data_IF_666215951629
#
_entry.id   IF_666215951629
#
_cell.length_a   1.000
_cell.length_b   1.000
_cell.length_c   1.000
_cell.angle_alpha   90.00
_cell.angle_beta   90.00
_cell.angle_gamma   90.00
#
_symmetry.space_group_name_H-M   'P 1'
#
loop_
_entity.id
_entity.type
_entity.pdbx_description
1 polymer ?
#
# COMPACT_ATOMS: atom_id res chain seq x y z
N UNK A 1 29.14 3.87 11.16
CA UNK A 1 28.48 5.12 10.77
C UNK A 1 27.20 4.91 10.16
N UNK A 2 26.22 5.36 11.20
CA UNK A 2 24.77 5.17 10.51
C UNK A 2 24.69 6.12 9.79
N UNK A 3 24.52 5.91 8.24
CA UNK A 3 23.90 6.92 7.64
C UNK A 3 22.74 7.16 7.92
N UNK A 4 22.61 8.47 7.98
CA UNK A 4 21.16 9.56 7.91
C UNK A 4 20.11 9.06 6.35
N UNK A 5 19.62 8.20 6.45
CA UNK A 5 18.95 7.72 4.83
C UNK A 5 17.75 8.20 5.19
N UNK A 6 17.66 9.74 4.84
CA UNK A 6 16.35 10.21 4.21
C UNK A 6 15.06 9.55 3.35
N UNK A 7 14.09 9.01 4.48
CA UNK A 7 13.26 8.38 3.34
C UNK A 7 12.29 9.05 3.34
N UNK A 8 10.98 9.63 2.52
CA UNK A 8 9.86 10.02 2.51
C UNK A 8 8.83 8.72 2.50
N UNK A 9 7.59 9.17 2.12
CA UNK A 9 6.55 8.15 2.05
C UNK A 9 5.44 9.23 2.05
N UNK A 10 4.61 8.77 1.64
CA UNK A 10 3.25 9.63 0.94
C UNK A 10 2.34 8.56 1.68
N UNK A 11 1.04 9.63 2.57
CA UNK A 11 -0.14 8.57 3.21
C UNK A 11 -1.70 8.80 2.01
N UNK A 12 -1.99 7.70 1.74
CA UNK A 12 -3.14 7.25 1.17
C UNK A 12 -4.75 7.29 1.96
N UNK A 13 -5.47 8.08 2.47
CA UNK A 13 -6.37 7.91 3.50
C UNK A 13 -7.78 7.16 2.80
N UNK A 14 -7.53 5.98 2.91
CA UNK A 14 -9.16 5.29 2.61
C UNK A 14 -8.84 5.22 1.51
N UNK A 15 -10.16 5.95 1.09
CA UNK A 15 -10.05 5.53 -0.64
C UNK A 15 -9.20 6.90 -1.75
N UNK A 16 -8.10 6.90 -1.03
CA UNK A 16 -7.09 8.07 -2.05
C UNK A 16 -6.44 7.23 -2.67
N UNK A 17 -6.09 5.52 -2.69
CA UNK A 17 -5.94 4.66 -3.75
C UNK A 17 -6.48 4.38 -4.49
N UNK A 18 -7.81 4.89 -5.05
CA UNK A 18 -8.73 4.24 -6.03
C UNK A 18 -8.37 5.29 -7.01
N UNK A 19 -7.57 6.52 -7.08
CA UNK A 19 -7.30 7.66 -7.87
C UNK A 19 -6.22 7.96 -8.40
N UNK A 20 -5.82 7.04 -9.64
CA UNK A 20 -4.54 6.86 -10.19
C UNK A 20 -3.60 8.01 -10.40
N UNK A 21 -4.10 9.15 -10.78
CA UNK A 21 -3.63 10.63 -10.51
C UNK A 21 -3.13 11.13 -9.52
N UNK A 22 -3.87 11.28 -8.19
CA UNK A 22 -3.66 11.38 -7.31
C UNK A 22 -2.28 10.66 -6.45
N UNK A 23 -2.68 9.32 -6.61
CA UNK A 23 -1.72 8.75 -6.32
C UNK A 23 -0.40 9.18 -7.13
N UNK A 24 -0.32 9.15 -8.40
CA UNK A 24 0.86 9.52 -8.94
C UNK A 24 1.75 10.75 -8.92
N UNK A 25 0.83 12.00 -8.05
CA UNK A 25 1.60 12.98 -7.93
C UNK A 25 2.04 13.35 -6.12
N UNK A 26 2.08 12.20 -5.59
CA UNK A 26 2.52 12.13 -4.24
C UNK A 26 4.04 11.37 -4.40
N UNK A 27 4.28 10.16 -5.65
CA UNK A 27 5.35 9.56 -6.45
C UNK A 27 6.26 11.05 -6.90
N UNK A 28 5.35 11.79 -7.71
CA UNK A 28 6.22 12.62 -8.50
C UNK A 28 6.84 14.02 -7.48
N UNK A 29 6.36 14.00 -6.27
CA UNK A 29 6.46 15.05 -5.04
C UNK A 29 7.71 13.63 -4.09
N UNK A 30 7.82 12.81 -4.58
CA UNK A 30 9.28 11.98 -4.26
C UNK A 30 9.06 10.85 -2.79
N UNK A 31 7.89 10.54 -3.12
CA UNK A 31 7.54 9.49 -2.58
C UNK A 31 8.27 8.18 -2.41
N UNK A 32 9.09 7.94 -1.86
CA UNK A 32 9.88 6.25 -1.50
C UNK A 32 9.08 4.78 -1.44
N UNK A 33 7.89 5.23 -1.20
CA UNK A 33 6.92 4.29 -0.53
C UNK A 33 5.62 4.97 -0.62
N UNK A 34 4.44 3.95 -0.49
CA UNK A 34 3.30 5.13 -0.15
C UNK A 34 2.43 3.68 1.19
N UNK A 35 1.66 4.22 1.80
CA UNK A 35 0.85 3.96 3.12
C UNK A 35 -0.48 4.57 2.71
N UNK A 36 -1.23 3.10 2.78
CA UNK A 36 -2.82 2.95 2.80
C UNK A 36 -3.09 3.02 3.81
N UNK A 37 -3.83 4.13 4.72
CA UNK A 37 -4.31 4.04 6.06
C UNK A 37 -6.06 4.20 5.88
N UNK A 38 -6.51 2.69 6.42
CA UNK A 38 -8.09 2.63 5.98
C UNK A 38 -8.86 1.91 6.99
N UNK A 39 -10.24 1.98 7.00
CA UNK A 39 -11.42 1.50 7.56
C UNK A 39 -12.53 0.84 6.67
N UNK A 40 -12.44 -0.50 6.46
CA UNK A 40 -13.09 -1.19 5.61
C UNK A 40 -14.59 -1.62 6.13
N UNK A 41 -14.86 -1.29 7.62
CA UNK A 41 -15.92 -1.86 8.33
C UNK A 41 -16.95 -2.23 7.37
N UNK A 42 -17.27 -1.02 6.75
CA UNK A 42 -18.53 -0.39 6.04
C UNK A 42 -18.93 -1.55 4.96
N UNK A 43 -18.29 -2.18 4.85
CA UNK A 43 -18.12 -3.32 3.64
C UNK A 43 -18.51 -4.89 4.44
N UNK A 44 -18.47 -4.76 5.65
CA UNK A 44 -18.42 -6.16 6.22
C UNK A 44 -17.53 -7.50 5.69
N UNK A 45 -18.29 -8.40 6.03
CA UNK A 45 -17.53 -9.96 5.23
C UNK A 45 -17.68 -10.38 4.01
N UNK A 46 -17.51 -9.13 2.68
CA UNK A 46 -17.47 -9.45 1.54
C UNK A 46 -16.37 -9.21 0.94
N UNK A 47 -16.54 -9.45 -0.38
CA UNK A 47 -15.49 -9.16 -1.46
C UNK A 47 -15.14 -7.86 -1.31
N UNK A 48 -15.56 -6.74 -0.93
CA UNK A 48 -15.37 -5.46 -1.20
C UNK A 48 -13.92 -5.11 -0.90
N UNK A 49 -13.45 -5.30 0.69
CA UNK A 49 -12.11 -4.97 0.73
C UNK A 49 -11.17 -5.53 0.30
N UNK A 50 -10.90 -6.73 -0.39
CA UNK A 50 -10.69 -7.14 -1.05
C UNK A 50 -10.06 -6.36 -2.48
N UNK A 51 -11.35 -6.13 -2.80
CA UNK A 51 -11.37 -5.12 -3.99
C UNK A 51 -10.60 -3.99 -3.94
N UNK A 52 -10.99 -3.12 -2.57
CA UNK A 52 -10.44 -1.72 -2.57
C UNK A 52 -8.94 -2.20 -2.34
N UNK A 53 -8.29 -3.06 -1.87
CA UNK A 53 -6.91 -3.76 -1.70
C UNK A 53 -6.46 -3.69 -3.24
N UNK A 54 -7.05 -4.32 -3.83
CA UNK A 54 -6.79 -4.39 -5.49
C UNK A 54 -6.39 -2.83 -6.08
N UNK A 55 -6.74 -1.53 -5.58
CA UNK A 55 -6.56 -0.28 -5.72
C UNK A 55 -5.23 -0.26 -5.77
N UNK A 56 -4.63 -0.51 -3.90
CA UNK A 56 -3.33 -0.38 -3.93
C UNK A 56 -2.13 -0.89 -4.57
N UNK A 57 -2.84 -2.25 -5.24
CA UNK A 57 -1.62 -3.52 -5.80
C UNK A 57 -1.63 -2.83 -6.90
N UNK A 58 -2.08 -1.97 -7.70
CA UNK A 58 -2.38 -1.03 -9.06
C UNK A 58 -1.49 0.20 -8.55
N UNK A 59 -1.90 0.86 -8.03
CA UNK A 59 -0.98 1.91 -7.34
C UNK A 59 0.54 1.42 -7.24
N UNK A 60 0.96 0.50 -6.27
CA UNK A 60 2.56 -0.15 -6.28
C UNK A 60 3.00 -0.65 -7.48
N UNK A 61 2.49 -1.03 -8.63
CA UNK A 61 2.88 -1.74 -9.77
C UNK A 61 2.79 -0.03 -10.69
N UNK A 62 1.52 0.53 -10.65
CA UNK A 62 1.97 2.25 -11.68
C UNK A 62 3.33 2.81 -11.74
N UNK A 63 3.96 2.98 -9.77
CA UNK A 63 4.94 3.53 -9.51
C UNK A 63 5.89 3.59 -9.48
N UNK A 64 6.05 2.08 -9.40
CA UNK A 64 7.18 1.25 -9.07
C UNK A 64 7.72 1.29 -7.73
N UNK A 65 6.66 1.15 -6.81
CA UNK A 65 7.57 1.41 -5.37
C UNK A 65 5.90 0.25 -4.15
N UNK A 66 6.89 0.38 -3.24
CA UNK A 66 6.21 -0.54 -2.26
C UNK A 66 4.64 0.42 -1.81
N UNK A 67 3.58 -0.58 -1.16
CA UNK A 67 2.47 -0.06 -0.58
C UNK A 67 2.23 -0.61 0.84
N UNK A 68 2.28 0.30 2.01
CA UNK A 68 1.75 -0.50 3.23
C UNK A 68 0.48 -0.40 3.17
N UNK A 69 -0.39 -1.30 3.20
CA UNK A 69 -1.96 -1.03 3.61
C UNK A 69 -2.13 -1.42 5.06
N UNK A 70 -2.60 -0.75 5.77
CA UNK A 70 -3.21 -0.74 7.29
C UNK A 70 -4.61 -0.89 7.60
N UNK A 71 -5.18 -1.52 7.55
CA UNK A 71 -6.96 -1.64 7.45
C UNK A 71 -7.08 -1.84 8.95
N UNK A 72 -8.00 -0.75 9.58
CA UNK A 72 -9.28 -1.52 10.83
C UNK A 72 -9.71 -3.22 10.39
N UNK A 73 -10.64 -3.21 9.56
CA UNK A 73 -11.15 -4.34 9.34
C UNK A 73 -11.07 -5.13 8.26
N UNK A 74 -10.41 -4.14 7.20
CA UNK A 74 -10.33 -5.09 5.52
C UNK A 74 -8.46 -5.51 5.97
N UNK A 75 -8.62 -5.87 4.68
CA UNK A 75 -7.31 -6.73 3.97
C UNK A 75 -5.72 -5.64 4.85
N UNK A 76 -5.15 -5.77 5.94
CA UNK A 76 -3.87 -5.39 6.06
C UNK A 76 -2.62 -5.89 5.45
N UNK A 77 -1.62 -5.20 4.42
CA UNK A 77 -0.55 -6.01 3.85
C UNK A 77 0.10 -5.33 3.44
N UNK A 78 1.46 -5.87 3.02
CA UNK A 78 2.53 -4.99 2.12
C UNK A 78 2.35 -5.85 0.50
N UNK A 79 2.70 -4.36 -0.46
CA UNK A 79 2.89 -4.80 -1.24
C UNK A 79 4.17 -4.30 -2.29
N UNK A 80 4.19 -5.10 -2.93
CA UNK A 80 6.11 -5.13 -3.56
C UNK A 80 5.32 -4.02 -5.11
N UNK A 81 6.32 -3.29 -5.74
CA UNK A 81 6.85 -2.80 -6.96
C UNK A 81 5.98 -3.37 -8.39
N UNK A 82 6.37 -4.60 -8.28
CA UNK A 82 5.80 -5.77 -8.51
C UNK A 82 4.00 -6.08 -8.75
N UNK A 83 3.81 -5.75 -7.56
CA UNK A 83 2.26 -5.69 -6.82
C UNK A 83 1.72 -7.04 -6.53
N UNK A 84 2.54 -7.82 -6.04
CA UNK A 84 2.63 -9.22 -5.11
C UNK A 84 2.14 -8.53 -3.77
N UNK A 85 1.26 -9.36 -3.45
CA UNK A 85 1.41 -9.39 -1.67
C UNK A 85 2.30 -10.21 -0.85
N UNK A 86 3.36 -9.80 -0.25
CA UNK A 86 4.77 -10.34 0.20
C UNK A 86 4.39 -10.74 1.71
N UNK A 87 3.48 -9.67 2.53
CA UNK A 87 2.39 -10.41 3.47
C UNK A 87 1.31 -9.77 4.19
N UNK A 88 0.81 -10.69 4.93
CA UNK A 88 -0.28 -10.16 5.81
C UNK A 88 -1.24 -10.27 6.72
N UNK A 89 -1.44 -9.51 7.90
CA UNK A 89 -2.15 -9.90 9.31
C UNK A 89 -3.00 -10.95 8.90
N UNK A 90 -2.64 -12.05 9.42
CA UNK A 90 -3.59 -13.21 9.84
C UNK A 90 -3.60 -14.33 11.03
N UNK A 91 -5.23 -14.53 11.40
CA UNK A 91 -5.76 -15.41 12.42
C UNK A 91 -6.62 -15.86 12.06
N UNK A 92 -6.31 -17.67 12.54
CA UNK A 92 -6.76 -18.85 12.06
C UNK A 92 -7.31 -18.66 10.72
N UNK A 93 -6.48 -18.70 9.56
CA UNK A 93 -7.02 -18.41 8.12
C UNK A 93 -7.39 -17.13 7.56
N UNK A 94 -7.83 -16.46 8.66
CA UNK A 94 -8.79 -14.86 8.18
C UNK A 94 -8.09 -14.04 7.99
N UNK A 95 -8.20 -12.93 7.25
CA UNK A 95 -7.18 -11.59 6.63
C UNK A 95 -8.27 -10.62 7.11
N UNK A 96 -9.26 -10.72 7.40
CA UNK A 96 -10.07 -9.31 7.42
C UNK A 96 -10.93 -9.45 8.88
N UNK A 97 -11.04 -8.48 9.09
CA UNK A 97 -11.81 -8.63 10.84
C UNK A 97 -10.75 -9.49 12.06
N UNK A 98 -9.45 -9.21 11.63
CA UNK A 98 -8.46 -10.16 12.69
C UNK A 98 -7.94 -9.00 13.64
N UNK A 99 -7.10 -9.22 14.43
CA UNK A 99 -6.38 -8.92 15.17
C UNK A 99 -4.81 -8.77 15.25
N UNK A 100 -4.14 -8.34 14.75
CA UNK A 100 -2.60 -8.67 14.88
C UNK A 100 -1.47 -7.19 14.49
N UNK A 101 -0.64 -8.12 14.24
CA UNK A 101 0.74 -6.85 13.32
C UNK A 101 1.40 -7.91 12.69
N UNK A 102 2.06 -7.03 11.34
CA UNK A 102 3.36 -7.81 10.83
C UNK A 102 4.49 -6.85 10.45
N UNK A 103 5.21 -6.98 10.17
CA UNK A 103 6.35 -6.32 9.75
C UNK A 103 7.26 -6.21 8.06
N UNK A 104 7.69 -5.99 7.42
CA UNK A 104 8.60 -6.20 6.02
C UNK A 104 9.58 -5.18 5.64
N UNK A 105 10.35 -5.81 5.19
CA UNK A 105 11.63 -5.44 4.91
C UNK A 105 11.35 -4.70 3.32
N UNK A 106 11.11 -3.26 3.20
CA UNK A 106 11.09 -2.34 2.16
C UNK A 106 12.54 -2.38 1.11
N UNK A 107 12.26 -2.40 -0.36
CA UNK A 107 13.02 -1.56 -1.08
C UNK A 107 12.58 -0.89 -1.83
N UNK A 108 13.45 0.08 -1.50
CA UNK A 108 13.49 1.60 -2.04
C UNK A 108 13.58 2.16 -2.97
N UNK A 109 12.76 2.05 -4.16
CA UNK A 109 13.54 2.32 -5.62
C UNK A 109 13.23 3.66 -5.74
N UNK A 110 14.18 4.20 -6.52
CA UNK A 110 14.46 5.65 -7.13
C UNK A 110 14.04 5.88 -8.48
N UNK A 111 14.04 4.82 -9.28
CA UNK A 111 13.40 5.07 -10.50
C UNK A 111 11.79 5.30 -10.47
N UNK A 112 11.30 5.93 -11.68
CA UNK A 112 10.25 6.43 -11.55
C UNK A 112 9.57 5.01 -13.05
N UNK A 113 8.51 5.17 -12.86
CA UNK A 113 7.90 3.87 -14.22
C UNK A 113 7.64 4.59 -15.53
N UNK A 114 7.24 4.26 -16.36
CA UNK A 114 6.71 4.88 -17.63
C UNK A 114 5.45 5.55 -16.79
N UNK A 115 4.28 5.16 -16.39
CA UNK A 115 3.31 5.49 -16.09
C UNK A 115 3.44 7.43 -15.14
N UNK A 116 4.54 7.52 -14.00
CA UNK A 116 4.96 8.11 -13.71
C UNK A 116 5.51 9.44 -14.12
N UNK A 117 6.34 8.59 -15.57
CA UNK A 117 7.11 9.71 -16.26
C UNK A 117 6.31 10.55 -17.15
N UNK A 118 5.53 9.81 -17.36
CA UNK A 118 4.75 10.23 -18.92
C UNK A 118 2.70 10.67 -18.41
#
# INVERSE_FOLDING_TARGET
>A
QKTNIKVNFAALICYEDIFPDLVREFRNNGADFLVNMTNDAWFGKTSAPYQHAQASVFRAVENRVHVVRAANTGLSCFISPEGRILDSVKENGEEIFVTGHRGAELILRKERSFYTRF
#
